data_IF_083959798911
#
_entry.id   IF_083959798911
#
_cell.length_a   1.000
_cell.length_b   1.000
_cell.length_c   1.000
_cell.angle_alpha   90.00
_cell.angle_beta   90.00
_cell.angle_gamma   90.00
#
_symmetry.space_group_name_H-M   'P 1'
#
loop_
_entity.id
_entity.type
_entity.pdbx_description
1 polymer ?
#
# COMPACT_ATOMS: atom_id res chain seq x y z
N UNK A 1 108.06 -12.62 -71.88
CA UNK A 1 107.82 -13.37 -71.09
C UNK A 1 108.01 -13.73 -69.85
N UNK A 2 106.82 -14.21 -68.68
CA UNK A 2 107.36 -14.19 -67.10
C UNK A 2 107.76 -15.57 -67.24
N UNK A 3 108.23 -16.21 -66.18
CA UNK A 3 108.17 -17.67 -65.52
C UNK A 3 107.29 -17.65 -64.99
N UNK A 4 106.75 -19.22 -64.98
CA UNK A 4 105.62 -20.18 -64.36
C UNK A 4 105.22 -19.32 -62.99
N UNK A 5 104.42 -19.45 -62.65
CA UNK A 5 104.32 -18.62 -61.40
C UNK A 5 104.09 -17.10 -61.27
N UNK A 6 104.43 -16.11 -62.27
CA UNK A 6 104.10 -14.65 -61.98
C UNK A 6 103.00 -14.11 -63.16
N UNK A 7 102.97 -13.12 -62.95
CA UNK A 7 102.03 -12.30 -64.04
C UNK A 7 102.91 -11.28 -64.69
N UNK A 8 102.79 -10.52 -65.91
CA UNK A 8 103.33 -9.37 -66.24
C UNK A 8 102.39 -8.20 -65.34
N UNK A 9 103.01 -7.63 -64.32
CA UNK A 9 102.51 -6.54 -64.26
C UNK A 9 103.49 -5.12 -64.62
N UNK A 10 102.91 -3.90 -64.98
CA UNK A 10 103.50 -2.44 -65.50
C UNK A 10 103.39 -2.18 -64.64
N UNK A 11 104.85 -1.08 -63.87
CA UNK A 11 105.36 -0.62 -62.58
C UNK A 11 106.06 0.66 -63.25
N UNK A 12 105.79 1.95 -63.56
CA UNK A 12 106.41 2.99 -63.51
C UNK A 12 106.68 3.15 -64.88
N UNK A 13 105.86 2.47 -66.12
CA UNK A 13 106.18 2.42 -67.49
C UNK A 13 107.23 1.15 -68.13
N UNK A 14 107.62 0.19 -67.02
CA UNK A 14 108.19 -0.85 -67.39
C UNK A 14 107.89 -1.97 -66.80
N UNK A 15 107.75 -3.15 -67.77
CA UNK A 15 106.59 -4.72 -67.34
C UNK A 15 108.01 -5.46 -66.20
N UNK A 16 107.24 -5.59 -64.99
CA UNK A 16 107.75 -6.50 -64.32
C UNK A 16 107.40 -8.05 -63.90
N UNK A 17 107.70 -8.85 -64.19
CA UNK A 17 107.09 -10.38 -63.66
C UNK A 17 107.08 -10.02 -61.83
N UNK A 18 105.79 -10.32 -61.33
CA UNK A 18 105.71 -10.29 -60.16
C UNK A 18 104.54 -11.81 -59.85
N UNK A 19 105.19 -12.30 -58.15
CA UNK A 19 104.60 -13.64 -57.86
C UNK A 19 103.01 -13.14 -57.76
N UNK A 20 101.73 -14.24 -58.61
CA UNK A 20 100.07 -14.02 -58.75
C UNK A 20 100.38 -14.72 -57.20
N UNK A 21 99.66 -13.89 -56.05
CA UNK A 21 98.81 -13.87 -55.38
C UNK A 21 97.53 -14.64 -55.53
N UNK A 22 97.39 -16.12 -54.99
CA UNK A 22 96.37 -16.48 -54.96
C UNK A 22 94.82 -16.45 -54.45
N UNK A 23 94.28 -16.01 -55.40
CA UNK A 23 92.43 -15.79 -54.70
C UNK A 23 91.38 -16.27 -54.81
N UNK A 24 90.10 -15.77 -54.21
CA UNK A 24 89.42 -16.98 -54.73
C UNK A 24 88.59 -16.81 -55.68
N UNK A 25 89.18 -16.22 -56.78
CA UNK A 25 88.76 -16.08 -58.29
C UNK A 25 89.52 -16.95 -58.76
N UNK A 26 90.63 -17.39 -58.20
CA UNK A 26 91.15 -18.73 -58.60
C UNK A 26 90.64 -20.07 -58.22
N UNK A 27 90.03 -20.01 -57.85
CA UNK A 27 89.05 -21.58 -56.59
C UNK A 27 87.81 -21.43 -57.14
N UNK A 28 87.24 -23.22 -58.16
CA UNK A 28 86.32 -23.14 -58.43
C UNK A 28 85.71 -24.02 -56.92
N UNK A 29 85.18 -23.52 -56.00
CA UNK A 29 83.63 -23.97 -55.34
C UNK A 29 82.71 -25.24 -55.34
N UNK A 30 82.54 -26.05 -55.10
CA UNK A 30 81.60 -27.36 -55.24
C UNK A 30 80.06 -26.65 -54.97
N UNK A 31 78.95 -26.34 -55.45
CA UNK A 31 77.48 -25.97 -54.66
C UNK A 31 77.48 -26.16 -53.53
N UNK A 32 77.12 -25.26 -53.16
CA UNK A 32 76.73 -25.61 -51.35
C UNK A 32 77.89 -24.86 -50.81
N UNK A 33 79.32 -24.73 -51.27
CA UNK A 33 80.15 -23.93 -50.92
C UNK A 33 80.91 -22.92 -51.05
N UNK A 34 81.78 -21.43 -50.07
CA UNK A 34 82.52 -20.49 -50.18
C UNK A 34 83.67 -20.87 -50.57
N UNK A 35 84.32 -19.88 -50.92
CA UNK A 35 85.49 -19.94 -51.01
C UNK A 35 86.48 -18.54 -49.71
N UNK A 36 86.98 -19.07 -49.09
CA UNK A 36 87.18 -18.26 -47.27
C UNK A 36 89.06 -18.67 -47.65
N UNK A 37 89.47 -17.26 -47.13
CA UNK A 37 90.85 -17.91 -46.96
C UNK A 37 91.30 -17.75 -45.52
N UNK A 38 91.87 -19.57 -45.20
CA UNK A 38 91.88 -19.95 -43.77
C UNK A 38 93.56 -19.98 -43.38
N UNK A 39 93.51 -19.72 -42.84
CA UNK A 39 95.74 -19.69 -42.58
C UNK A 39 96.88 -20.24 -43.84
N UNK A 40 96.41 -18.96 -44.45
CA UNK A 40 96.81 -18.80 -45.72
C UNK A 40 96.79 -19.60 -46.94
N UNK A 41 95.88 -20.37 -46.79
CA UNK A 41 95.14 -21.01 -47.48
C UNK A 41 93.82 -20.70 -48.17
N UNK A 42 93.77 -21.48 -49.55
CA UNK A 42 92.15 -21.21 -49.78
C UNK A 42 91.28 -22.14 -49.77
N UNK A 43 90.34 -22.18 -48.86
CA UNK A 43 89.57 -23.10 -48.51
C UNK A 43 87.56 -23.23 -48.84
N UNK A 44 87.19 -23.93 -49.85
CA UNK A 44 85.44 -23.69 -49.66
C UNK A 44 85.12 -24.58 -48.18
N UNK A 45 84.78 -23.75 -47.98
CA UNK A 45 84.04 -23.56 -46.50
C UNK A 45 82.11 -24.04 -46.92
N UNK A 46 81.97 -24.79 -46.07
CA UNK A 46 80.23 -25.45 -46.19
C UNK A 46 79.46 -24.00 -46.00
N UNK A 47 78.69 -23.77 -46.72
CA UNK A 47 77.60 -22.56 -46.33
C UNK A 47 77.14 -23.16 -44.86
N UNK A 48 77.03 -22.74 -43.81
CA UNK A 48 76.20 -22.74 -42.18
C UNK A 48 74.44 -23.04 -43.41
N UNK A 49 73.72 -23.98 -42.67
CA UNK A 49 72.20 -24.03 -43.08
C UNK A 49 71.40 -22.79 -42.38
N UNK A 50 70.83 -22.10 -42.97
CA UNK A 50 70.04 -21.17 -42.45
C UNK A 50 68.51 -21.84 -42.11
N UNK A 51 68.09 -21.38 -41.34
CA UNK A 51 66.23 -21.61 -40.67
C UNK A 51 65.92 -21.86 -42.02
N UNK A 52 65.54 -20.77 -42.93
CA UNK A 52 64.78 -21.65 -44.34
C UNK A 52 64.87 -22.71 -44.77
N UNK A 53 65.99 -23.66 -44.29
CA UNK A 53 66.13 -24.95 -44.64
C UNK A 53 66.16 -25.74 -44.02
N UNK A 54 65.48 -25.40 -42.36
CA UNK A 54 65.21 -26.56 -41.36
C UNK A 54 63.93 -26.78 -40.84
N UNK A 55 63.20 -27.73 -41.42
CA UNK A 55 61.91 -27.99 -40.34
C UNK A 55 61.83 -28.69 -39.07
N UNK A 56 61.57 -27.62 -38.29
CA UNK A 56 61.51 -27.86 -37.01
C UNK A 56 60.01 -29.06 -36.48
N UNK A 57 60.60 -29.46 -35.42
CA UNK A 57 58.92 -30.29 -35.40
C UNK A 57 57.91 -29.50 -34.95
N UNK A 58 56.23 -29.69 -34.63
CA UNK A 58 54.99 -28.87 -34.46
C UNK A 58 55.25 -28.55 -32.85
N UNK A 59 55.38 -27.54 -32.86
CA UNK A 59 55.68 -26.45 -31.32
C UNK A 59 56.91 -26.19 -31.11
N UNK A 60 57.77 -26.39 -32.07
CA UNK A 60 59.14 -25.35 -31.95
C UNK A 60 59.58 -24.59 -33.33
N UNK A 61 60.06 -23.63 -33.10
CA UNK A 61 60.39 -22.65 -34.20
C UNK A 61 61.71 -22.73 -34.43
N UNK A 62 62.61 -22.12 -35.71
CA UNK A 62 64.03 -22.20 -36.32
C UNK A 62 64.25 -20.68 -35.51
N UNK A 63 65.29 -20.75 -34.80
CA UNK A 63 65.72 -19.49 -34.33
C UNK A 63 67.51 -19.46 -34.63
N UNK A 64 68.68 -18.29 -34.70
CA UNK A 64 69.86 -19.05 -34.93
C UNK A 64 70.71 -18.38 -33.19
N UNK A 65 71.38 -19.23 -32.93
CA UNK A 65 71.73 -18.85 -31.60
C UNK A 65 73.24 -19.32 -31.88
N UNK A 66 73.87 -18.39 -31.66
CA UNK A 66 75.73 -18.48 -31.56
C UNK A 66 76.01 -18.86 -32.72
N UNK A 67 75.37 -17.97 -33.91
CA UNK A 67 75.57 -17.97 -35.73
C UNK A 67 75.12 -19.97 -35.58
N UNK A 68 74.92 -20.70 -35.08
CA UNK A 68 74.05 -21.96 -35.65
C UNK A 68 72.46 -21.92 -35.61
N UNK A 69 71.38 -22.16 -36.79
CA UNK A 69 70.23 -22.38 -36.69
C UNK A 69 69.98 -23.51 -35.81
N UNK A 70 69.01 -23.43 -34.46
CA UNK A 70 68.39 -24.43 -33.42
C UNK A 70 67.09 -24.34 -33.79
N UNK A 71 66.78 -25.74 -33.47
CA UNK A 71 64.82 -25.38 -33.04
C UNK A 71 64.48 -25.25 -31.63
N UNK A 72 64.23 -24.42 -31.17
CA UNK A 72 63.71 -24.31 -30.11
C UNK A 72 62.63 -24.27 -29.60
N UNK A 73 61.95 -24.58 -28.38
CA UNK A 73 60.56 -24.84 -27.99
C UNK A 73 59.87 -23.68 -28.38
N UNK A 74 58.47 -23.07 -28.68
CA UNK A 74 57.90 -22.69 -28.71
C UNK A 74 57.27 -21.87 -26.93
N UNK A 75 57.18 -20.59 -26.70
CA UNK A 75 57.10 -20.11 -25.66
C UNK A 75 55.35 -20.73 -25.35
N UNK A 76 55.00 -21.27 -24.79
CA UNK A 76 53.42 -21.82 -24.18
C UNK A 76 52.52 -20.82 -23.72
N UNK A 77 51.79 -20.94 -24.86
CA UNK A 77 50.55 -19.81 -25.52
C UNK A 77 49.17 -20.31 -24.32
N UNK A 78 48.08 -19.48 -24.15
CA UNK A 78 46.98 -19.68 -23.99
C UNK A 78 45.99 -20.75 -24.97
N UNK A 79 46.70 -20.79 -25.69
CA UNK A 79 46.00 -21.85 -26.90
C UNK A 79 46.37 -23.19 -26.32
N UNK A 80 46.89 -23.50 -25.48
CA UNK A 80 47.71 -24.88 -25.68
C UNK A 80 47.09 -25.47 -23.88
N UNK A 81 46.29 -24.32 -23.45
CA UNK A 81 46.28 -24.79 -21.53
C UNK A 81 44.59 -24.38 -21.84
N UNK A 82 44.14 -25.66 -21.15
CA UNK A 82 42.85 -25.99 -20.41
C UNK A 82 42.47 -25.76 -19.39
N UNK A 83 41.87 -23.99 -18.71
CA UNK A 83 41.45 -23.62 -17.52
C UNK A 83 40.36 -24.20 -17.37
N UNK A 84 40.36 -24.21 -16.08
CA UNK A 84 39.36 -25.26 -15.10
C UNK A 84 38.11 -24.13 -15.04
N UNK A 85 36.72 -24.49 -15.02
CA UNK A 85 35.23 -23.62 -15.24
C UNK A 85 35.36 -22.65 -14.38
N UNK A 86 35.38 -21.20 -15.13
CA UNK A 86 35.28 -20.25 -13.95
C UNK A 86 36.76 -19.41 -13.71
N UNK A 87 37.60 -20.12 -14.78
CA UNK A 87 38.99 -19.22 -14.86
C UNK A 87 39.58 -19.18 -16.32
N UNK A 88 40.08 -18.08 -16.24
CA UNK A 88 40.59 -17.57 -17.72
C UNK A 88 41.73 -17.69 -17.75
N UNK A 89 42.77 -17.77 -19.17
CA UNK A 89 43.69 -18.26 -19.52
C UNK A 89 44.45 -16.59 -19.57
N UNK A 90 45.52 -15.89 -18.89
CA UNK A 90 46.37 -15.03 -19.41
C UNK A 90 47.68 -14.98 -19.32
N UNK A 91 47.88 -14.26 -20.44
CA UNK A 91 50.08 -13.81 -19.98
C UNK A 91 50.01 -12.95 -19.10
N UNK A 92 50.79 -13.80 -18.19
CA UNK A 92 51.68 -13.00 -17.08
C UNK A 92 52.48 -13.24 -17.04
N UNK A 93 53.58 -12.34 -17.03
CA UNK A 93 55.31 -12.40 -16.97
C UNK A 93 55.67 -13.31 -18.29
N UNK A 94 54.95 -13.55 -19.44
CA UNK A 94 55.55 -14.19 -20.81
C UNK A 94 54.96 -15.88 -20.28
N UNK A 95 54.22 -15.75 -19.40
CA UNK A 95 53.68 -17.43 -19.54
C UNK A 95 52.08 -17.86 -19.14
N UNK A 96 51.51 -18.82 -19.56
CA UNK A 96 49.90 -18.82 -19.56
C UNK A 96 49.68 -18.93 -18.17
N UNK A 97 48.69 -18.08 -16.92
CA UNK A 97 48.25 -18.33 -15.95
C UNK A 97 46.90 -18.48 -16.26
N UNK A 98 46.25 -19.20 -15.51
CA UNK A 98 45.19 -19.15 -15.42
C UNK A 98 44.37 -19.12 -13.74
N UNK A 99 43.51 -17.47 -14.44
CA UNK A 99 43.74 -16.53 -13.27
C UNK A 99 42.23 -16.83 -13.29
N UNK A 100 41.42 -16.24 -11.78
CA UNK A 100 39.78 -16.38 -11.64
C UNK A 100 39.09 -15.10 -12.45
N UNK A 101 38.24 -15.91 -13.27
CA UNK A 101 37.82 -14.59 -13.76
C UNK A 101 37.08 -14.34 -12.50
N UNK A 102 37.01 -13.24 -12.38
CA UNK A 102 36.45 -11.79 -11.43
C UNK A 102 35.15 -12.18 -12.20
N UNK A 103 33.98 -13.04 -11.73
CA UNK A 103 32.84 -12.75 -11.31
C UNK A 103 32.56 -11.64 -10.90
N UNK A 104 32.30 -10.56 -11.92
CA UNK A 104 31.40 -9.51 -12.16
C UNK A 104 30.29 -10.08 -11.47
N UNK A 105 29.62 -10.02 -10.15
CA UNK A 105 28.72 -10.50 -9.23
C UNK A 105 27.59 -11.27 -10.49
N UNK A 106 27.12 -12.31 -10.88
CA UNK A 106 26.62 -12.76 -11.81
C UNK A 106 25.03 -11.86 -11.06
N UNK A 107 24.41 -10.98 -12.17
CA UNK A 107 23.09 -10.24 -11.08
C UNK A 107 22.38 -10.74 -10.67
N UNK A 108 22.09 -11.99 -9.49
CA UNK A 108 21.04 -12.65 -9.29
C UNK A 108 19.86 -11.50 -9.46
N UNK A 109 19.40 -11.85 -10.47
CA UNK A 109 17.81 -11.00 -10.12
C UNK A 109 17.08 -12.01 -9.62
N UNK A 110 15.73 -11.23 -9.55
CA UNK A 110 14.85 -11.90 -8.90
C UNK A 110 13.59 -12.98 -10.03
N UNK A 111 14.64 -13.16 -11.14
CA UNK A 111 14.24 -14.07 -12.39
C UNK A 111 14.79 -15.51 -11.91
N UNK A 112 16.20 -15.46 -11.09
CA UNK A 112 17.06 -16.10 -11.18
C UNK A 112 16.93 -17.01 -9.74
N UNK A 113 15.61 -16.64 -8.44
CA UNK A 113 15.44 -16.50 -7.38
C UNK A 113 13.89 -16.91 -6.81
N UNK A 114 14.21 -18.64 -6.74
CA UNK A 114 12.97 -19.26 -6.33
C UNK A 114 13.07 -18.91 -5.01
N UNK A 115 11.97 -18.29 -4.37
CA UNK A 115 11.27 -17.86 -2.94
C UNK A 115 10.50 -18.82 -2.51
N UNK A 116 11.21 -19.70 -1.09
CA UNK A 116 9.95 -20.45 -0.29
C UNK A 116 8.26 -19.82 -0.37
N UNK A 117 7.49 -20.63 -0.47
CA UNK A 117 5.92 -20.23 -0.27
C UNK A 117 5.50 -19.34 1.04
N UNK A 118 4.83 -17.85 0.28
CA UNK A 118 5.04 -17.04 1.50
C UNK A 118 5.73 -16.07 1.75
N UNK A 119 6.49 -16.25 0.28
CA UNK A 119 7.61 -14.85 0.35
C UNK A 119 7.93 -14.30 -1.22
N UNK A 120 8.05 -13.29 -1.86
CA UNK A 120 8.50 -12.88 -3.02
C UNK A 120 9.36 -11.87 -2.93
N UNK A 121 10.56 -12.47 -4.15
CA UNK A 121 11.83 -11.84 -4.25
C UNK A 121 11.67 -9.73 -4.52
N UNK A 122 12.17 -9.78 -3.90
CA UNK A 122 12.16 -7.83 -3.96
C UNK A 122 13.83 -7.81 -4.37
N UNK A 123 13.98 -6.52 -4.77
CA UNK A 123 15.23 -5.85 -4.68
C UNK A 123 15.43 -4.87 -3.44
N UNK A 124 16.51 -5.52 -2.62
CA UNK A 124 16.69 -4.33 -1.14
C UNK A 124 18.31 -3.75 -1.43
N UNK A 125 18.66 -2.89 -1.23
CA UNK A 125 20.04 -2.40 -1.45
C UNK A 125 20.69 -2.97 -2.43
N UNK A 126 20.30 -3.12 -3.51
CA UNK A 126 20.50 -3.15 -4.66
C UNK A 126 21.03 -5.00 -4.83
N UNK A 127 20.24 -6.07 -3.98
CA UNK A 127 20.54 -6.98 -4.09
C UNK A 127 19.39 -7.98 -3.87
N UNK A 128 18.71 -8.99 -4.59
CA UNK A 128 17.45 -9.83 -4.98
C UNK A 128 17.40 -10.27 -3.17
N UNK A 129 16.26 -10.26 -2.38
CA UNK A 129 15.88 -10.81 -1.09
C UNK A 129 14.59 -11.55 -1.42
N UNK A 130 14.38 -12.74 -0.81
CA UNK A 130 13.04 -13.03 -0.43
C UNK A 130 12.31 -12.02 0.76
N UNK A 131 11.49 -11.51 0.69
CA UNK A 131 11.03 -10.79 1.55
C UNK A 131 9.69 -11.99 2.24
N UNK A 132 9.22 -11.66 3.24
CA UNK A 132 7.82 -11.78 3.31
C UNK A 132 6.72 -11.19 2.42
N UNK A 133 5.79 -12.15 1.86
CA UNK A 133 4.64 -11.50 1.12
C UNK A 133 3.66 -10.91 2.22
N UNK A 134 3.90 -9.19 1.92
CA UNK A 134 2.58 -8.84 2.89
C UNK A 134 1.49 -9.66 2.95
N UNK A 135 0.87 -10.34 3.93
CA UNK A 135 -0.23 -10.95 3.95
C UNK A 135 -1.31 -10.13 3.46
N UNK A 136 -2.34 -10.61 2.53
CA UNK A 136 -3.69 -10.33 1.58
C UNK A 136 -4.79 -10.81 2.19
N UNK A 137 -5.59 -10.01 1.83
CA UNK A 137 -7.16 -10.76 2.33
C UNK A 137 -7.10 -12.47 1.44
N UNK A 138 -6.39 -11.72 0.82
CA UNK A 138 -6.31 -13.65 -0.27
C UNK A 138 -5.81 -14.93 0.72
N UNK A 139 -4.92 -14.69 2.08
CA UNK A 139 -4.21 -15.41 2.46
C UNK A 139 -5.10 -15.54 4.14
N UNK A 140 -6.07 -15.43 3.96
CA UNK A 140 -6.80 -15.08 5.22
C UNK A 140 -8.91 -15.45 5.17
N UNK A 141 -9.45 -16.49 5.98
CA UNK A 141 -10.38 -16.65 5.46
C UNK A 141 -11.23 -16.45 7.22
N UNK A 142 -12.49 -15.53 6.46
CA UNK A 142 -13.19 -14.39 7.11
C UNK A 142 -14.33 -15.63 7.85
N UNK A 143 -15.16 -15.70 9.06
CA UNK A 143 -16.13 -15.87 9.31
C UNK A 143 -17.18 -15.53 8.62
N UNK A 144 -18.39 -16.39 8.41
CA UNK A 144 -19.79 -15.91 7.71
C UNK A 144 -20.41 -14.27 8.28
N UNK A 145 -20.63 -13.80 7.43
CA UNK A 145 -20.87 -12.26 7.45
C UNK A 145 -19.72 -11.38 7.61
N UNK A 146 -18.62 -11.89 7.79
CA UNK A 146 -17.68 -10.76 7.78
C UNK A 146 -17.00 -10.66 6.23
N UNK A 147 -16.54 -9.45 5.75
CA UNK A 147 -15.97 -9.45 5.15
C UNK A 147 -14.35 -8.99 4.96
N UNK A 148 -13.17 -9.63 4.68
CA UNK A 148 -11.55 -8.74 4.60
C UNK A 148 -11.55 -7.54 3.88
N UNK A 149 -11.30 -6.73 4.52
CA UNK A 149 -10.27 -5.60 4.56
C UNK A 149 -8.65 -5.08 4.96
N UNK A 150 -8.50 -4.49 3.96
CA UNK A 150 -7.09 -3.65 4.49
C UNK A 150 -7.16 -2.93 4.71
N UNK A 151 -6.74 -3.12 6.44
CA UNK A 151 -6.60 -2.02 7.06
C UNK A 151 -5.40 -1.67 7.81
N UNK A 152 -4.95 -0.38 7.56
CA UNK A 152 -3.87 -0.09 8.10
C UNK A 152 -2.22 -0.93 7.54
N UNK A 153 -2.48 -1.35 6.17
CA UNK A 153 -1.75 -2.10 5.40
C UNK A 153 -1.73 -3.56 6.34
N UNK A 154 -2.43 -4.13 6.87
CA UNK A 154 -3.02 -5.37 7.23
C UNK A 154 -3.90 -6.26 7.07
N UNK A 155 -4.57 -7.27 6.33
CA UNK A 155 -5.36 -7.92 5.97
C UNK A 155 -6.32 -8.76 7.27
N UNK A 156 -7.69 -7.41 7.65
CA UNK A 156 -8.60 -7.73 8.88
C UNK A 156 -9.95 -8.11 8.58
N UNK A 157 -10.55 -9.42 9.05
CA UNK A 157 -11.75 -9.36 9.24
C UNK A 157 -12.66 -8.14 9.46
N UNK A 158 -13.31 -7.69 9.01
CA UNK A 158 -14.31 -6.77 9.34
C UNK A 158 -15.91 -7.15 9.86
N UNK A 159 -16.85 -6.90 10.32
CA UNK A 159 -17.69 -7.42 10.78
C UNK A 159 -18.59 -6.61 8.99
N UNK A 160 -19.33 -7.81 8.64
CA UNK A 160 -20.21 -6.72 7.66
C UNK A 160 -21.62 -6.45 8.58
N UNK A 161 -21.77 -4.66 8.45
CA UNK A 161 -22.54 -4.69 9.40
C UNK A 161 -23.73 -4.81 9.08
N UNK A 162 -24.85 -5.87 9.94
CA UNK A 162 -25.70 -6.37 9.82
C UNK A 162 -26.90 -5.14 9.17
N UNK A 163 -27.85 -5.40 7.71
CA UNK A 163 -28.40 -4.89 7.61
C UNK A 163 -30.15 -4.90 7.47
N UNK A 164 -30.68 -3.75 7.10
CA UNK A 164 -32.21 -4.48 7.58
C UNK A 164 -33.00 -5.16 6.15
N UNK A 165 -31.77 -5.66 5.04
CA UNK A 165 -32.67 -6.14 3.96
C UNK A 165 -32.32 -7.46 4.44
N UNK A 166 -32.69 -8.42 5.47
CA UNK A 166 -32.59 -9.49 5.88
C UNK A 166 -33.35 -9.97 7.16
N UNK A 167 -34.15 -8.42 7.28
CA UNK A 167 -34.62 -8.58 9.08
C UNK A 167 -36.03 -8.43 8.49
N UNK A 168 -36.54 -9.56 9.37
CA UNK A 168 -38.05 -9.42 9.14
C UNK A 168 -39.20 -8.86 10.19
N UNK A 169 -39.40 -7.98 10.35
CA UNK A 169 -40.35 -6.65 11.21
C UNK A 169 -41.94 -6.78 11.48
N UNK A 170 -41.85 -7.47 12.52
CA UNK A 170 -43.50 -7.66 12.99
C UNK A 170 -44.14 -6.69 12.43
N UNK A 171 -45.52 -6.79 12.02
CA UNK A 171 -46.60 -5.57 11.26
C UNK A 171 -46.69 -4.51 11.84
N UNK A 172 -46.56 -3.36 11.81
CA UNK A 172 -46.27 -2.00 12.19
C UNK A 172 -44.74 -1.61 12.71
N UNK A 173 -44.12 -2.32 12.65
CA UNK A 173 -43.05 -2.27 12.85
C UNK A 173 -41.95 -1.70 11.84
N UNK A 174 -40.90 -1.13 11.44
CA UNK A 174 -39.70 -0.98 10.52
C UNK A 174 -38.59 -1.56 10.90
N UNK A 175 -37.66 -2.08 10.47
CA UNK A 175 -36.36 -1.68 10.66
C UNK A 175 -35.72 -0.69 10.17
N UNK A 176 -34.56 -0.03 11.19
CA UNK A 176 -33.97 1.02 11.10
C UNK A 176 -32.47 0.79 11.77
N UNK A 177 -31.39 1.31 11.08
CA UNK A 177 -29.97 1.15 11.22
C UNK A 177 -29.94 2.32 12.80
N UNK A 178 -29.84 1.55 13.75
CA UNK A 178 -30.29 2.76 15.18
C UNK A 178 -28.64 2.36 15.83
N UNK A 179 -27.52 3.15 16.10
CA UNK A 179 -26.39 3.03 16.78
C UNK A 179 -25.52 1.66 16.31
N UNK A 180 -25.60 1.74 14.99
CA UNK A 180 -24.62 0.82 14.34
C UNK A 180 -25.92 -0.52 13.91
N UNK A 181 -26.70 -0.70 14.65
CA UNK A 181 -27.42 -1.61 14.61
C UNK A 181 -29.00 -1.75 13.84
N UNK A 182 -29.27 -2.69 13.15
CA UNK A 182 -30.35 -2.97 12.30
C UNK A 182 -31.12 -3.66 13.74
N UNK A 183 -32.33 -2.42 13.92
CA UNK A 183 -33.83 -2.31 15.17
C UNK A 183 -35.34 -2.51 14.32
N UNK A 184 -36.08 -3.23 14.67
CA UNK A 184 -36.98 -2.91 14.65
C UNK A 184 -38.01 -2.08 15.22
N UNK A 185 -37.89 -0.54 14.68
CA UNK A 185 -38.68 0.34 15.74
C UNK A 185 -40.34 0.35 15.34
N UNK A 186 -41.08 0.77 16.17
CA UNK A 186 -42.34 1.53 15.94
C UNK A 186 -42.44 2.39 15.00
N UNK A 187 -42.76 1.78 14.07
CA UNK A 187 -43.12 3.09 12.91
C UNK A 187 -43.90 4.29 13.69
N UNK A 188 -43.16 5.34 13.87
CA UNK A 188 -44.40 6.46 13.86
C UNK A 188 -45.04 6.97 12.92
N UNK A 189 -45.62 6.46 12.55
CA UNK A 189 -46.89 6.76 11.85
C UNK A 189 -47.86 7.62 12.67
N UNK A 190 -47.48 8.97 12.72
CA UNK A 190 -48.48 10.19 12.99
C UNK A 190 -50.00 9.45 13.38
N UNK A 191 -50.42 9.05 14.71
CA UNK A 191 -51.49 9.14 15.35
C UNK A 191 -52.54 9.95 14.04
N UNK A 192 -52.79 9.81 13.02
CA UNK A 192 -54.07 10.07 12.37
C UNK A 192 -54.80 9.63 12.61
N UNK A 193 -55.61 10.12 14.06
CA UNK A 193 -56.80 9.14 14.72
C UNK A 193 -57.69 8.46 13.68
N UNK A 194 -57.89 7.16 13.76
CA UNK A 194 -58.69 6.38 12.57
C UNK A 194 -60.19 7.15 12.62
N UNK A 195 -60.41 7.84 11.51
CA UNK A 195 -61.65 8.40 11.34
C UNK A 195 -62.66 6.91 11.03
N UNK A 196 -64.33 7.23 10.90
CA UNK A 196 -64.98 6.42 10.20
C UNK A 196 -65.00 6.15 9.01
N UNK A 197 -64.22 6.79 8.41
CA UNK A 197 -63.78 6.86 6.85
C UNK A 197 -62.40 5.70 6.58
N UNK A 198 -61.69 5.44 7.52
CA UNK A 198 -60.57 4.19 7.49
C UNK A 198 -61.09 3.38 7.94
N UNK A 199 -62.53 2.92 8.48
CA UNK A 199 -62.80 1.72 9.06
C UNK A 199 -64.09 1.29 8.29
N UNK A 200 -63.61 -0.57 7.86
CA UNK A 200 -64.39 -0.88 7.56
C UNK A 200 -65.32 -1.83 8.37
N UNK A 201 -66.42 -1.28 8.41
CA UNK A 201 -67.50 -2.05 9.63
C UNK A 201 -68.04 -3.65 8.71
N UNK A 202 -68.09 -4.31 9.93
CA UNK A 202 -69.05 -5.52 9.76
C UNK A 202 -70.21 -4.91 9.01
N UNK A 203 -71.13 -6.01 7.97
CA UNK A 203 -72.46 -5.87 7.33
C UNK A 203 -73.24 -5.55 8.75
N UNK A 204 -74.24 -4.84 8.39
CA UNK A 204 -75.39 -4.56 9.67
C UNK A 204 -74.45 -3.73 10.93
N UNK A 205 -73.34 -3.21 10.48
CA UNK A 205 -73.08 -2.15 11.81
C UNK A 205 -72.58 -0.77 11.19
N UNK A 206 -72.51 0.22 11.81
CA UNK A 206 -72.37 1.32 11.14
C UNK A 206 -71.23 2.61 12.55
N UNK A 207 -70.43 2.91 11.72
CA UNK A 207 -69.66 3.55 12.38
C UNK A 207 -70.24 4.84 12.90
N UNK A 208 -70.12 5.35 14.19
CA UNK A 208 -70.59 5.96 14.87
C UNK A 208 -69.72 6.69 16.06
N UNK A 209 -69.75 8.43 15.09
CA UNK A 209 -68.32 9.24 16.50
C UNK A 209 -68.74 8.90 17.40
N UNK A 210 -67.96 8.61 18.47
CA UNK A 210 -68.80 8.84 20.52
C UNK A 210 -68.84 10.16 20.27
N UNK A 211 -70.18 10.58 21.30
CA UNK A 211 -70.65 11.85 21.80
C UNK A 211 -70.85 11.98 23.29
N UNK A 212 -70.65 13.35 23.76
CA UNK A 212 -70.77 13.57 25.46
C UNK A 212 -71.79 12.60 26.04
N UNK A 213 -72.76 12.10 24.83
CA UNK A 213 -73.99 11.50 26.08
C UNK A 213 -73.75 10.00 26.40
N UNK A 214 -72.51 9.58 25.86
CA UNK A 214 -71.17 8.54 26.37
C UNK A 214 -70.39 8.79 26.98
N UNK A 215 -69.87 9.56 27.38
CA UNK A 215 -68.88 9.84 28.42
C UNK A 215 -69.31 10.21 29.66
N UNK A 216 -68.59 9.87 30.43
CA UNK A 216 -68.73 10.17 31.82
C UNK A 216 -67.38 10.72 32.57
N UNK A 217 -67.45 12.45 32.57
CA UNK A 217 -66.35 13.17 32.85
C UNK A 217 -66.12 12.80 34.53
N UNK A 218 -65.09 13.02 35.20
CA UNK A 218 -64.50 13.43 36.25
C UNK A 218 -65.17 14.29 36.96
N UNK A 219 -65.33 14.20 38.03
CA UNK A 219 -66.37 15.45 39.13
C UNK A 219 -65.16 17.19 38.65
N UNK A 220 -66.11 17.79 38.70
CA UNK A 220 -65.37 19.72 38.30
C UNK A 220 -65.24 19.45 36.69
N UNK A 221 -65.27 18.64 36.37
CA UNK A 221 -65.44 19.01 34.35
C UNK A 221 -66.64 18.62 33.76
N UNK A 222 -66.51 18.85 32.80
CA UNK A 222 -68.05 19.14 31.97
C UNK A 222 -67.25 18.66 30.27
N UNK A 223 -68.14 16.98 29.69
CA UNK A 223 -67.85 17.18 28.41
C UNK A 223 -68.37 18.37 27.35
N UNK A 224 -67.22 18.85 26.64
CA UNK A 224 -67.27 19.46 25.38
C UNK A 224 -66.52 19.00 24.09
N UNK A 225 -67.51 19.05 22.65
CA UNK A 225 -67.12 18.58 21.47
C UNK A 225 -65.88 19.08 21.11
N UNK A 226 -64.58 19.28 21.17
CA UNK A 226 -63.63 19.79 20.73
C UNK A 226 -62.77 18.76 18.87
N UNK A 227 -62.37 19.52 18.03
CA UNK A 227 -62.28 18.46 17.01
C UNK A 227 -63.63 17.54 16.69
N UNK A 228 -64.84 17.84 16.62
CA UNK A 228 -65.28 16.58 16.52
C UNK A 228 -65.42 15.21 17.41
N UNK A 229 -64.64 15.51 18.79
CA UNK A 229 -64.19 14.54 19.59
C UNK A 229 -64.98 15.27 20.83
N UNK A 230 -65.72 13.71 22.02
CA UNK A 230 -66.02 14.34 23.47
C UNK A 230 -64.84 14.66 24.31
N UNK A 231 -64.32 15.69 25.12
CA UNK A 231 -63.37 15.91 25.47
C UNK A 231 -64.04 16.15 27.11
N UNK A 232 -63.18 16.17 28.07
CA UNK A 232 -63.76 16.69 29.38
C UNK A 232 -63.17 17.47 29.62
N UNK A 233 -63.52 19.10 29.61
CA UNK A 233 -62.37 20.42 30.16
C UNK A 233 -62.80 20.35 31.67
N UNK A 234 -62.13 21.27 32.37
CA UNK A 234 -62.25 21.47 33.32
C UNK A 234 -63.71 22.67 33.51
N UNK A 235 -64.28 22.66 34.72
CA UNK A 235 -65.58 23.54 34.30
C UNK A 235 -64.93 24.60 35.44
N UNK A 236 -65.31 25.78 34.86
CA UNK A 236 -64.48 27.25 35.17
C UNK A 236 -65.39 27.08 36.26
N UNK A 237 -64.75 27.27 37.67
CA UNK A 237 -64.88 27.20 39.35
C UNK A 237 -66.02 28.75 39.47
N UNK A 238 -67.35 28.25 40.03
CA UNK A 238 -67.95 29.57 39.87
C UNK A 238 -68.59 29.60 41.76
N UNK A 239 -68.70 30.67 42.13
CA UNK A 239 -69.33 31.23 43.59
C UNK A 239 -70.69 30.20 43.66
N UNK A 240 -71.17 29.88 42.85
CA UNK A 240 -72.53 28.65 43.20
C UNK A 240 -72.70 27.66 43.61
N UNK A 241 -71.59 27.14 43.65
CA UNK A 241 -71.37 26.00 44.36
C UNK A 241 -70.47 26.01 45.81
N UNK A 242 -69.97 27.70 46.32
CA UNK A 242 -68.94 27.51 47.59
C UNK A 242 -70.07 28.03 48.65
N UNK A 243 -69.86 27.18 49.81
CA UNK A 243 -70.90 27.41 50.86
C UNK A 243 -69.75 28.09 52.03
N UNK A 244 -70.06 29.50 51.73
CA UNK A 244 -69.09 30.33 52.97
C UNK A 244 -69.28 30.25 54.34
N UNK A 245 -68.72 30.47 55.21
CA UNK A 245 -69.00 30.77 56.98
C UNK A 245 -69.98 32.23 57.13
N UNK A 246 -70.69 32.23 58.13
CA UNK A 246 -71.14 33.14 58.45
C UNK A 246 -70.32 34.52 58.70
N UNK A 247 -70.52 35.69 58.29
CA UNK A 247 -70.38 36.93 58.37
C UNK A 247 -69.49 37.11 56.95
N UNK A 248 -69.18 35.90 55.77
CA UNK A 248 -68.69 36.27 54.72
C UNK A 248 -69.27 35.96 53.49
N UNK A 249 -69.24 36.47 52.70
CA UNK A 249 -69.63 35.82 51.25
C UNK A 249 -68.54 35.20 49.96
N UNK A 250 -69.13 34.44 49.23
CA UNK A 250 -68.43 33.99 48.42
C UNK A 250 -67.95 35.67 46.93
N UNK A 251 -67.14 35.59 46.85
CA UNK A 251 -66.51 36.42 45.91
C UNK A 251 -65.48 35.81 44.54
N UNK A 252 -65.81 35.85 43.09
CA UNK A 252 -64.54 35.62 42.60
C UNK A 252 -62.91 36.53 42.80
N UNK A 253 -62.23 36.07 43.14
CA UNK A 253 -60.21 36.51 43.23
C UNK A 253 -59.90 36.16 42.54
N UNK A 254 -59.79 36.64 41.20
CA UNK A 254 -59.17 35.98 40.35
C UNK A 254 -59.90 34.92 39.70
N UNK A 255 -59.42 34.10 38.72
CA UNK A 255 -60.08 32.98 38.62
C UNK A 255 -60.59 31.55 39.48
N UNK A 256 -60.63 32.35 40.69
CA UNK A 256 -61.09 31.13 42.06
C UNK A 256 -62.17 32.00 42.70
N UNK A 257 -63.07 30.81 43.14
CA UNK A 257 -64.05 31.36 44.02
C UNK A 257 -63.38 31.57 45.61
N UNK A 258 -63.65 32.68 46.36
CA UNK A 258 -62.92 32.68 47.72
C UNK A 258 -63.75 33.45 48.51
N UNK A 259 -64.14 33.05 49.61
CA UNK A 259 -64.61 33.51 50.64
C UNK A 259 -64.49 35.19 51.30
N UNK A 260 -64.96 36.32 51.27
CA UNK A 260 -64.49 37.29 52.02
C UNK A 260 -65.27 38.15 52.98
N UNK A 261 -64.69 38.59 53.47
CA UNK A 261 -65.08 39.02 54.92
C UNK A 261 -66.46 40.25 54.26
N UNK A 262 -67.54 40.29 55.42
CA UNK A 262 -68.84 41.52 54.33
C UNK A 262 -68.42 42.45 55.65
N UNK A 263 -68.12 43.81 55.05
CA UNK A 263 -68.10 44.82 56.31
C UNK A 263 -68.80 44.75 57.04
N UNK A 264 -69.04 44.96 58.25
CA UNK A 264 -70.20 45.26 59.10
C UNK A 264 -70.94 46.96 58.38
N UNK A 265 -72.09 46.80 58.40
CA UNK A 265 -72.47 47.89 57.99
C UNK A 265 -74.74 47.92 58.56
N UNK A 266 -74.62 48.72 59.12
CA UNK A 266 -76.25 49.37 59.40
C UNK A 266 -77.48 48.58 58.37
N UNK A 267 -77.05 48.39 57.28
CA UNK A 267 -77.83 47.44 56.18
C UNK A 267 -78.33 46.02 56.71
N UNK A 268 -77.34 45.47 57.11
CA UNK A 268 -77.25 44.35 57.78
C UNK A 268 -77.87 43.99 59.33
N UNK A 269 -78.19 45.23 60.06
CA UNK A 269 -77.88 44.52 61.72
C UNK A 269 -79.41 45.27 61.95
N UNK A 270 -79.95 44.18 62.48
CA UNK A 270 -81.29 44.46 62.99
C UNK A 270 -81.11 44.94 64.43
N UNK A 271 -82.03 46.25 64.76
CA UNK A 271 -82.15 46.89 66.08
C UNK A 271 -83.37 46.60 66.68
N UNK A 272 -83.24 46.35 67.48
CA UNK A 272 -84.55 46.65 68.58
C UNK A 272 -85.66 47.57 68.47
N UNK A 273 -86.42 47.82 68.32
CA UNK A 273 -87.96 48.20 68.24
C UNK A 273 -87.18 49.68 68.99
N UNK A 274 -87.69 50.75 68.21
CA UNK A 274 -87.49 51.83 68.75
C UNK A 274 -85.99 52.64 68.76
N UNK A 275 -84.75 51.82 68.62
CA UNK A 275 -83.36 52.13 68.17
C UNK A 275 -83.33 52.39 66.90
N UNK A 276 -82.46 53.05 66.51
CA UNK A 276 -81.56 53.16 65.23
C UNK A 276 -79.96 52.81 64.83
N UNK A 277 -79.99 52.19 63.56
CA UNK A 277 -78.96 51.29 63.75
C UNK A 277 -77.75 52.61 63.33
N UNK A 278 -76.47 53.32 63.57
CA UNK A 278 -75.44 53.75 63.78
C UNK A 278 -74.15 53.33 63.53
N UNK A 279 -73.60 53.38 62.69
CA UNK A 279 -71.67 53.03 62.45
C UNK A 279 -71.36 54.11 63.93
N UNK A 280 -70.85 53.46 64.85
CA UNK A 280 -70.23 53.52 66.18
C UNK A 280 -68.37 52.99 66.08
N UNK A 281 -67.34 54.21 64.94
CA UNK A 281 -66.24 53.57 64.83
C UNK A 281 -66.75 52.79 63.73
N UNK A 282 -66.09 51.25 63.63
CA UNK A 282 -65.69 50.74 62.94
C UNK A 282 -67.20 49.17 62.77
N UNK A 283 -67.98 49.30 63.87
CA UNK A 283 -69.08 48.57 64.14
C UNK A 283 -70.16 49.14 64.13
N UNK A 284 -71.26 48.17 63.57
CA UNK A 284 -72.60 48.86 63.33
C UNK A 284 -73.31 48.27 64.95
N UNK A 285 -73.82 49.91 65.81
CA UNK A 285 -74.39 50.18 67.09
C UNK A 285 -75.72 50.62 67.04
N UNK A 286 -76.81 49.78 67.69
CA UNK A 286 -78.46 50.49 67.85
C UNK A 286 -77.77 51.41 69.07
N UNK A 287 -78.66 52.90 68.83
CA UNK A 287 -78.84 53.92 69.60
C UNK A 287 -80.12 54.18 69.26
#
# INVERSE_FOLDING_TARGET
>A
HCPKGTICKVTEGWPHCVHHQPSCSDLHCPQGTKCKMTDGQLQCVHNPPTCQEIQCQKGTTCQVTDGWPQCVQNPPSCHDVQCQKGTTCQMVDGWPHCVQTKTSVRRTSCSDLHCPKGTMCKVTDGWPRCVHSQPSCSDLHCPQGATCQMVNGWPQCVQNRPSCREIQCQKGTSCQVVDGWPRCVQTKTSMRRPSCSDLRCPKGTTCKKPSCGQVRCPAGTSCQMVEGWPTCMAKIPSCEEVRCPAGTRCRMVGSSPSCVPVKPSCENTDCPKGTTCKMVGSSPSCV
#
